data_IF_488739505876
#
_entry.id   IF_488739505876
#
_cell.length_a   1.000
_cell.length_b   1.000
_cell.length_c   1.000
_cell.angle_alpha   90.00
_cell.angle_beta   90.00
_cell.angle_gamma   90.00
#
_symmetry.space_group_name_H-M   'P 1'
#
loop_
_entity.id
_entity.type
_entity.pdbx_description
1 polymer ?
#
# COMPACT_ATOMS: atom_id res chain seq x y z
N UNK A 1 -42.84 9.76 -22.21
CA UNK A 1 -43.70 10.24 -21.33
C UNK A 1 -42.42 11.04 -19.98
N UNK A 2 -42.08 12.41 -20.41
CA UNK A 2 -40.87 12.88 -20.10
C UNK A 2 -42.00 13.47 -18.43
N UNK A 3 -40.64 13.05 -17.64
CA UNK A 3 -41.34 13.20 -16.34
C UNK A 3 -40.93 15.12 -15.67
N UNK A 4 -41.88 15.29 -15.15
CA UNK A 4 -42.22 16.63 -14.66
C UNK A 4 -40.74 16.92 -13.62
N UNK A 5 -40.15 16.29 -13.00
CA UNK A 5 -38.95 15.76 -12.08
C UNK A 5 -37.57 16.00 -13.29
N UNK A 6 -37.27 15.43 -14.30
CA UNK A 6 -36.19 15.41 -15.08
C UNK A 6 -34.86 16.99 -15.15
N UNK A 7 -36.16 18.17 -14.80
CA UNK A 7 -35.60 19.77 -14.47
C UNK A 7 -35.41 20.09 -13.12
N UNK A 8 -34.89 18.94 -12.29
CA UNK A 8 -34.17 19.53 -11.19
C UNK A 8 -32.42 19.34 -11.02
N UNK A 9 -31.81 19.70 -12.04
CA UNK A 9 -30.41 19.52 -11.92
C UNK A 9 -30.16 20.31 -10.93
N UNK A 10 -30.09 20.26 -9.97
CA UNK A 10 -29.46 20.37 -8.97
C UNK A 10 -28.09 21.89 -9.44
N UNK A 11 -27.96 22.73 -9.28
CA UNK A 11 -26.17 23.15 -9.90
C UNK A 11 -25.42 22.58 -9.02
N UNK A 12 -24.59 21.31 -9.91
CA UNK A 12 -23.14 21.02 -9.07
C UNK A 12 -22.63 21.58 -8.71
N UNK A 13 -22.61 22.01 -7.40
CA UNK A 13 -21.00 22.74 -6.81
C UNK A 13 -19.63 22.57 -7.66
N UNK A 14 -19.61 23.05 -8.70
CA UNK A 14 -18.49 22.81 -9.54
C UNK A 14 -16.92 23.53 -8.78
N UNK A 15 -17.04 23.74 -7.83
CA UNK A 15 -16.45 24.53 -7.06
C UNK A 15 -15.64 24.07 -6.09
N UNK A 16 -16.30 22.90 -5.19
CA UNK A 16 -15.31 21.74 -4.69
C UNK A 16 -14.93 20.71 -5.21
N UNK A 17 -13.58 20.97 -5.79
CA UNK A 17 -13.24 19.49 -6.00
C UNK A 17 -12.87 18.54 -4.94
N UNK A 18 -13.70 17.94 -4.71
CA UNK A 18 -13.62 16.71 -4.11
C UNK A 18 -13.12 15.53 -3.96
N UNK A 19 -12.94 15.41 -5.32
CA UNK A 19 -11.84 14.20 -5.89
C UNK A 19 -10.06 14.49 -5.48
N UNK A 20 -9.69 16.05 -5.97
CA UNK A 20 -8.52 16.46 -6.08
C UNK A 20 -8.02 17.04 -4.17
N UNK A 21 -9.36 17.06 -3.47
CA UNK A 21 -8.83 17.40 -1.90
C UNK A 21 -8.77 16.03 -1.43
N UNK A 22 -10.29 14.89 -1.99
CA UNK A 22 -9.47 13.63 -1.21
C UNK A 22 -8.39 12.87 -1.53
N UNK A 23 -7.67 12.86 -2.69
CA UNK A 23 -6.29 12.46 -3.13
C UNK A 23 -5.25 13.14 -2.63
N UNK A 24 -5.30 14.31 -2.53
CA UNK A 24 -4.42 15.02 -1.39
C UNK A 24 -4.74 14.40 -0.11
N UNK A 25 -5.59 14.17 0.69
CA UNK A 25 -5.81 13.78 2.00
C UNK A 25 -4.91 12.38 2.19
N UNK A 26 -5.68 11.36 1.26
CA UNK A 26 -5.00 9.96 1.14
C UNK A 26 -3.51 10.18 0.88
N UNK A 27 -3.32 10.74 -0.47
CA UNK A 27 -1.82 10.93 -0.25
C UNK A 27 -0.73 11.12 0.45
N UNK A 28 -1.27 11.94 1.79
CA UNK A 28 -0.69 12.29 2.88
C UNK A 28 -0.74 11.30 4.16
N UNK A 29 -1.99 10.57 4.05
CA UNK A 29 -2.45 9.37 5.39
C UNK A 29 -1.62 8.01 4.76
N UNK A 30 -1.03 7.62 3.35
CA UNK A 30 -0.46 7.03 3.01
C UNK A 30 1.09 7.14 3.14
N UNK A 31 1.54 8.59 2.88
CA UNK A 31 2.37 8.99 3.23
C UNK A 31 3.34 9.02 4.33
N UNK A 32 2.32 8.99 5.35
CA UNK A 32 2.14 8.98 6.68
C UNK A 32 2.14 7.50 7.60
N UNK A 33 1.91 6.37 6.95
CA UNK A 33 1.28 5.14 7.04
C UNK A 33 3.08 4.54 6.59
N UNK A 34 3.53 5.13 5.53
CA UNK A 34 4.40 4.22 5.19
C UNK A 34 5.52 4.90 5.62
N UNK A 35 5.94 6.00 6.01
CA UNK A 35 6.47 6.26 6.92
C UNK A 35 6.82 5.97 8.46
N UNK A 36 5.96 6.14 9.20
CA UNK A 36 5.58 5.75 10.48
C UNK A 36 6.30 3.51 10.54
N UNK A 37 6.19 3.29 9.49
CA UNK A 37 6.55 1.83 9.00
C UNK A 37 7.79 1.79 9.57
N UNK A 38 8.97 2.17 8.46
CA UNK A 38 10.40 2.82 8.79
C UNK A 38 10.90 3.35 9.43
N UNK A 39 9.97 4.56 10.09
CA UNK A 39 10.11 4.49 11.57
C UNK A 39 10.51 3.64 12.73
N UNK A 40 9.61 2.70 12.77
CA UNK A 40 9.54 1.61 13.61
C UNK A 40 10.49 0.54 13.47
N UNK A 41 10.79 0.89 12.20
CA UNK A 41 12.32 -0.42 11.96
C UNK A 41 13.30 -0.29 12.35
N UNK A 42 13.63 1.33 11.76
CA UNK A 42 14.87 2.12 12.33
C UNK A 42 15.04 2.22 13.83
N UNK A 43 14.25 2.45 14.54
CA UNK A 43 14.14 2.47 16.13
C UNK A 43 14.21 0.92 16.44
N UNK A 44 13.81 0.13 16.13
CA UNK A 44 14.01 -1.37 16.54
C UNK A 44 16.03 -1.94 16.49
N UNK A 45 16.05 -1.37 15.20
CA UNK A 45 17.49 -1.05 14.66
C UNK A 45 18.66 -0.56 15.61
N UNK A 46 17.86 0.39 16.13
CA UNK A 46 18.38 1.27 16.85
C UNK A 46 18.82 0.84 18.24
N UNK A 47 17.93 0.19 18.79
CA UNK A 47 17.79 -0.43 20.27
C UNK A 47 18.34 -1.78 20.32
N UNK A 48 18.39 -2.35 18.98
CA UNK A 48 18.95 -3.96 19.12
C UNK A 48 19.68 -4.06 18.04
N UNK A 49 21.27 -3.68 18.21
CA UNK A 49 22.02 -3.45 17.11
C UNK A 49 23.03 -5.09 16.89
N UNK A 50 22.70 -5.63 18.28
CA UNK A 50 22.93 -7.03 17.93
C UNK A 50 22.48 -7.97 17.16
N UNK A 51 23.19 -8.95 16.26
CA UNK A 51 22.82 -9.89 15.60
C UNK A 51 21.95 -10.69 16.30
N UNK A 52 22.12 -11.39 17.14
CA UNK A 52 21.70 -12.15 18.02
C UNK A 52 19.80 -12.00 18.20
N UNK A 53 19.88 -10.64 18.67
CA UNK A 53 18.90 -10.19 19.51
C UNK A 53 17.78 -9.87 17.96
N UNK A 54 18.63 -8.97 16.85
CA UNK A 54 18.12 -8.81 15.41
C UNK A 54 18.61 -8.86 14.29
N UNK A 55 17.99 -10.33 13.85
CA UNK A 55 19.02 -10.49 12.35
C UNK A 55 18.59 -10.03 11.11
N UNK A 56 19.82 -9.42 10.48
CA UNK A 56 19.91 -8.61 9.22
C UNK A 56 19.30 -9.32 8.34
N UNK A 57 18.22 -10.50 8.06
CA UNK A 57 17.61 -11.68 7.33
C UNK A 57 16.85 -10.71 7.31
N UNK A 58 15.82 -10.46 8.26
CA UNK A 58 14.55 -9.99 8.72
C UNK A 58 14.46 -8.44 8.16
N UNK A 59 15.40 -7.56 8.10
CA UNK A 59 14.67 -6.51 6.92
C UNK A 59 14.41 -7.06 5.74
N UNK A 60 14.43 -8.02 4.95
CA UNK A 60 14.17 -8.49 3.70
C UNK A 60 12.69 -8.28 3.44
N UNK A 61 11.97 -8.46 4.70
CA UNK A 61 10.74 -8.05 4.61
C UNK A 61 9.98 -7.26 4.13
N UNK A 62 10.88 -6.25 5.52
CA UNK A 62 10.14 -4.94 5.34
C UNK A 62 10.61 -4.50 3.38
N UNK A 63 11.49 -5.03 3.45
CA UNK A 63 12.29 -4.00 1.39
C UNK A 63 11.00 -4.66 0.81
N UNK A 64 11.16 -6.13 0.24
CA UNK A 64 9.72 -6.57 0.03
C UNK A 64 8.54 -5.90 -0.09
N UNK A 65 7.78 -5.66 1.49
CA UNK A 65 6.56 -4.54 1.39
C UNK A 65 6.41 -3.66 0.67
N UNK A 66 8.04 -3.00 0.53
CA UNK A 66 8.29 -1.15 -0.03
C UNK A 66 8.54 -1.50 -1.30
N UNK A 67 9.18 -2.76 -1.97
CA UNK A 67 8.84 -3.04 -3.59
C UNK A 67 7.59 -3.12 -3.66
N UNK A 68 6.71 -4.22 -3.27
CA UNK A 68 5.76 -4.15 -3.42
C UNK A 68 4.88 -2.67 -3.60
N UNK A 69 5.09 -1.94 -2.29
CA UNK A 69 4.11 -0.78 -2.41
C UNK A 69 4.22 0.04 -3.68
N UNK A 70 5.50 0.41 -4.29
CA UNK A 70 5.66 0.77 -5.12
C UNK A 70 5.06 0.21 -6.88
N UNK A 71 5.38 -0.78 -6.69
CA UNK A 71 4.81 -1.64 -7.62
C UNK A 71 2.76 -2.01 -7.99
N UNK A 72 2.24 -1.84 -6.75
CA UNK A 72 1.12 -1.68 -6.92
C UNK A 72 0.47 -0.07 -7.12
N UNK A 73 1.37 0.68 -6.38
CA UNK A 73 0.74 2.00 -6.31
C UNK A 73 1.22 2.69 -7.70
N UNK A 74 2.40 1.79 -8.51
CA UNK A 74 2.72 2.48 -10.00
C UNK A 74 1.61 2.32 -10.81
N UNK A 75 1.02 0.91 -11.05
CA UNK A 75 -0.16 1.17 -11.78
C UNK A 75 -1.49 1.77 -11.71
N UNK A 76 -1.96 2.62 -13.03
CA UNK A 76 -2.94 3.46 -12.84
C UNK A 76 -4.27 2.54 -12.70
N UNK A 77 -5.19 2.27 -11.97
CA UNK A 77 -6.68 2.01 -12.49
C UNK A 77 -7.27 2.14 -13.72
N UNK A 78 -6.87 2.91 -14.64
CA UNK A 78 -7.54 2.63 -15.85
C UNK A 78 -6.83 1.71 -16.32
N UNK A 79 -5.18 1.26 -16.49
CA UNK A 79 -4.73 0.56 -16.87
C UNK A 79 -5.12 -0.91 -16.52
N UNK A 80 -5.79 -1.11 -15.50
CA UNK A 80 -6.40 -2.12 -15.13
C UNK A 80 -7.29 -2.64 -15.40
N UNK A 81 -8.63 -1.54 -16.00
CA UNK A 81 -9.70 -1.68 -16.55
C UNK A 81 -9.44 -1.63 -17.63
N UNK A 82 -8.50 -1.41 -18.59
CA UNK A 82 -8.42 -1.54 -20.27
C UNK A 82 -9.23 -0.44 -20.88
N UNK A 83 -9.24 0.77 -20.06
CA UNK A 83 -9.51 2.08 -20.91
C UNK A 83 -8.32 2.53 -21.47
N UNK A 84 -7.32 2.36 -21.53
CA UNK A 84 -6.43 3.08 -21.81
C UNK A 84 -5.89 2.74 -23.21
N UNK A 85 -5.89 3.70 -24.00
CA UNK A 85 -6.04 3.97 -25.81
C UNK A 85 -4.13 3.28 -26.49
N UNK A 86 -3.36 2.87 -25.75
CA UNK A 86 -2.24 2.65 -25.88
C UNK A 86 -1.98 0.71 -26.04
N UNK A 87 -2.11 0.22 -27.18
CA UNK A 87 -1.85 -1.84 -27.21
C UNK A 87 -0.67 -1.46 -27.32
N UNK A 88 0.29 -1.23 -26.34
CA UNK A 88 1.76 -1.65 -26.19
C UNK A 88 2.14 -3.39 -26.03
N UNK A 89 3.07 -3.56 -26.50
CA UNK A 89 3.49 -5.13 -26.55
C UNK A 89 2.97 -6.17 -25.35
N UNK A 90 2.58 -5.82 -24.47
CA UNK A 90 2.45 -6.13 -23.09
C UNK A 90 0.94 -5.78 -22.24
N UNK A 91 0.08 -4.64 -23.51
CA UNK A 91 -1.34 -4.85 -23.10
C UNK A 91 -1.31 -4.46 -21.60
N UNK A 92 -2.84 -4.54 -21.53
CA UNK A 92 -3.57 -4.84 -20.52
C UNK A 92 -3.33 -6.39 -19.67
N UNK A 93 -2.96 -7.49 -20.11
CA UNK A 93 -2.53 -8.43 -18.99
C UNK A 93 -1.18 -8.31 -18.70
N UNK A 94 -0.40 -7.54 -19.03
CA UNK A 94 1.03 -7.45 -18.32
C UNK A 94 0.76 -6.11 -17.20
N UNK A 95 -0.06 -5.70 -17.73
CA UNK A 95 -0.39 -4.98 -16.42
C UNK A 95 -1.27 -5.55 -15.31
N UNK A 96 -2.08 -6.55 -15.36
CA UNK A 96 -2.18 -6.91 -14.48
C UNK A 96 -1.66 -8.18 -13.96
N UNK A 97 -0.58 -8.69 -14.42
CA UNK A 97 0.44 -9.86 -13.92
C UNK A 97 1.34 -9.07 -13.31
N UNK A 98 1.84 -7.62 -13.29
CA UNK A 98 2.47 -6.56 -12.76
C UNK A 98 1.85 -6.61 -11.35
N UNK A 99 0.16 -6.29 -11.53
CA UNK A 99 -0.17 -6.16 -10.28
C UNK A 99 -0.14 -7.39 -9.36
N UNK A 100 -0.17 -8.56 -10.36
CA UNK A 100 -0.58 -9.87 -9.22
C UNK A 100 0.67 -10.02 -8.67
N UNK A 101 1.88 -9.86 -9.14
CA UNK A 101 3.33 -10.05 -8.44
C UNK A 101 3.61 -9.24 -6.87
N UNK A 102 2.86 -7.71 -7.33
CA UNK A 102 3.11 -6.69 -6.41
C UNK A 102 2.27 -7.08 -5.36
N UNK A 103 0.83 -7.84 -5.26
CA UNK A 103 -0.21 -8.49 -4.07
C UNK A 103 0.72 -9.44 -3.78
N UNK A 104 1.12 -10.17 -4.64
CA UNK A 104 1.66 -11.71 -4.21
C UNK A 104 3.08 -11.33 -2.90
N UNK A 105 4.02 -10.44 -3.63
CA UNK A 105 5.13 -9.59 -2.60
C UNK A 105 4.39 -9.25 -1.49
N UNK A 106 3.36 -8.31 -1.83
CA UNK A 106 3.05 -7.86 -0.81
C UNK A 106 2.56 -8.82 0.68
N UNK A 107 1.48 -9.29 0.53
CA UNK A 107 0.81 -10.60 1.24
C UNK A 107 1.86 -12.04 1.86
N UNK A 108 3.08 -11.90 0.50
CA UNK A 108 4.45 -12.89 1.45
C UNK A 108 5.28 -12.11 2.22
N UNK A 109 5.12 -10.69 2.23
CA UNK A 109 6.01 -10.25 3.17
C UNK A 109 5.09 -9.91 4.43
N UNK A 110 3.75 -9.68 4.07
CA UNK A 110 3.28 -9.75 5.42
C UNK A 110 2.97 -10.91 6.13
N UNK A 111 2.94 -12.23 5.49
CA UNK A 111 2.94 -13.66 6.07
C UNK A 111 3.81 -13.93 6.64
N UNK A 112 5.51 -13.50 6.25
CA UNK A 112 6.48 -13.65 6.40
C UNK A 112 7.28 -12.93 7.78
N UNK A 113 6.31 -11.75 8.21
CA UNK A 113 6.82 -11.05 8.75
C UNK A 113 5.84 -11.50 9.91
N UNK A 114 4.66 -12.32 10.06
CA UNK A 114 3.66 -12.44 11.09
C UNK A 114 4.57 -13.96 11.82
N UNK A 115 5.22 -14.79 10.45
CA UNK A 115 5.71 -15.87 11.24
C UNK A 115 7.49 -15.40 12.05
N UNK A 116 7.69 -14.27 11.54
CA UNK A 116 9.00 -14.02 12.52
C UNK A 116 8.29 -13.49 13.21
N UNK A 117 7.76 -13.02 13.78
CA UNK A 117 7.03 -12.42 15.29
C UNK A 117 6.55 -13.46 16.02
N UNK A 118 6.02 -14.48 15.48
CA UNK A 118 5.43 -15.22 16.06
C UNK A 118 6.42 -16.68 16.80
N UNK A 119 6.85 -17.60 15.46
CA UNK A 119 8.28 -18.62 15.39
C UNK A 119 9.31 -18.09 15.82
N UNK A 120 10.24 -16.77 15.71
CA UNK A 120 11.29 -16.62 15.87
C UNK A 120 10.80 -15.73 17.45
N UNK A 121 10.53 -14.84 17.79
CA UNK A 121 10.35 -14.14 19.15
C UNK A 121 9.28 -14.70 20.18
N UNK A 122 7.92 -15.24 19.65
CA UNK A 122 6.95 -15.26 20.56
C UNK A 122 7.66 -16.60 21.34
N UNK A 123 7.39 -18.15 20.48
CA UNK A 123 8.01 -19.00 20.14
C UNK A 123 8.77 -18.91 20.77
N UNK A 124 10.08 -18.69 21.40
CA UNK A 124 11.48 -18.80 21.81
C UNK A 124 11.79 -17.78 23.10
N UNK A 125 10.77 -17.15 23.68
CA UNK A 125 10.39 -16.80 24.60
C UNK A 125 11.69 -15.10 24.54
N UNK A 126 11.87 -14.70 23.75
CA UNK A 126 12.91 -13.73 23.63
C UNK A 126 12.33 -12.37 23.86
N UNK A 127 13.04 -11.18 23.52
CA UNK A 127 12.47 -10.30 23.75
C UNK A 127 11.40 -9.61 22.41
N UNK A 128 10.04 -9.11 22.25
CA UNK A 128 9.00 -9.92 21.83
C UNK A 128 8.98 -8.34 20.41
N UNK A 129 9.89 -7.30 21.30
CA UNK A 129 9.79 -5.86 20.51
C UNK A 129 10.49 -6.12 19.01
N UNK A 130 11.30 -6.58 18.67
CA UNK A 130 12.00 -6.65 17.14
C UNK A 130 11.30 -7.11 16.68
N UNK A 131 10.66 -8.49 16.85
CA UNK A 131 9.76 -9.10 16.16
C UNK A 131 8.31 -8.47 15.83
N UNK A 132 7.64 -7.34 16.61
CA UNK A 132 6.40 -6.52 17.04
C UNK A 132 6.78 -5.48 15.62
N UNK A 133 8.40 -5.02 15.94
CA UNK A 133 9.04 -3.98 14.96
C UNK A 133 8.68 -4.48 13.15
N UNK A 134 8.89 -5.37 13.13
CA UNK A 134 9.15 -6.35 11.57
C UNK A 134 7.70 -6.26 11.11
N UNK A 135 6.71 -7.10 11.94
CA UNK A 135 5.31 -7.13 12.26
C UNK A 135 4.75 -6.45 11.53
N UNK A 136 4.80 -4.70 12.43
CA UNK A 136 4.41 -3.60 12.15
C UNK A 136 4.91 -2.79 11.20
N UNK A 137 6.15 -2.78 10.86
CA UNK A 137 6.29 -2.36 9.62
C UNK A 137 5.78 -2.88 8.12
N UNK A 138 5.78 -4.14 8.33
CA UNK A 138 5.10 -4.52 7.01
C UNK A 138 3.25 -4.77 7.34
N UNK A 139 2.59 -4.50 8.58
CA UNK A 139 1.26 -3.78 8.45
C UNK A 139 0.99 -2.51 7.88
N UNK A 140 1.85 -1.46 8.16
CA UNK A 140 1.27 -0.26 8.29
C UNK A 140 1.92 -0.14 6.47
N UNK A 141 2.83 -0.70 5.95
CA UNK A 141 3.31 -0.20 4.65
C UNK A 141 2.22 -1.03 3.82
N UNK A 142 1.35 -2.32 4.47
CA UNK A 142 0.30 -3.25 3.88
C UNK A 142 -0.87 -1.66 3.37
N UNK A 143 -1.10 -1.38 5.06
CA UNK A 143 -2.00 -0.67 4.99
C UNK A 143 -2.16 1.19 3.70
N UNK A 144 -0.42 1.24 4.17
CA UNK A 144 0.04 2.48 3.15
C UNK A 144 -0.71 2.38 1.61
N UNK A 145 0.01 0.82 1.08
CA UNK A 145 -0.17 0.46 0.04
C UNK A 145 -1.83 0.88 -0.31
N UNK A 146 -2.90 -0.16 0.48
CA UNK A 146 -4.05 0.18 0.43
C UNK A 146 -4.54 1.33 0.26
N UNK A 147 -4.76 2.14 1.41
CA UNK A 147 -5.24 3.41 1.38
C UNK A 147 -4.67 4.09 -0.14
N UNK A 148 -3.26 4.44 -0.50
CA UNK A 148 -2.84 4.71 -1.93
C UNK A 148 -3.51 4.32 -2.74
N UNK A 149 -3.77 3.05 -3.01
CA UNK A 149 -4.26 2.68 -4.44
C UNK A 149 -6.08 2.82 -4.11
N UNK A 150 -6.79 2.79 -3.67
CA UNK A 150 -8.24 2.43 -3.35
C UNK A 150 -8.29 4.11 -2.89
N UNK A 151 -8.07 4.35 -2.06
CA UNK A 151 -8.32 5.94 -1.48
C UNK A 151 -8.52 6.89 -3.10
N UNK A 152 -7.47 6.61 -3.55
CA UNK A 152 -7.22 7.90 -4.95
C UNK A 152 -8.22 7.55 -5.77
N UNK A 153 -9.05 8.67 -6.18
CA UNK A 153 -10.05 8.81 -7.37
C UNK A 153 -9.12 9.11 -8.17
N UNK A 154 -8.75 8.33 -9.96
CA UNK A 154 -7.94 8.51 -11.17
C UNK A 154 -8.87 8.99 -11.96
N UNK A 155 -10.16 9.10 -12.06
CA UNK A 155 -11.07 9.71 -12.88
C UNK A 155 -11.32 11.06 -12.12
N UNK A 156 -10.53 12.31 -13.15
CA UNK A 156 -11.04 13.55 -12.63
C UNK A 156 -11.12 14.73 -13.95
N UNK A 157 -11.27 13.20 -15.08
CA UNK A 157 -11.77 13.94 -16.78
C UNK A 157 -11.80 13.06 -17.45
N UNK A 158 -13.80 12.46 -17.30
CA UNK A 158 -14.25 12.02 -17.95
C UNK A 158 -15.45 13.16 -18.41
#
# INVERSE_FOLDING_TARGET
MAGFLDNFRWPEYECIDWGERRNVIVSVIAGILFFTGWWIMIDAAVVYPDQKSLKHVFHICGVFSTVSFFMINAVSNAQVRGDGYSDGVLGRTGAGVWLLIGFMLMFGSLIGSMWIFFGAYVAQNTAAYPGLAVFFQNVLIFFSTLVYKFGRTEELWG
#
